data_IF_658308797626
#
_entry.id   IF_658308797626
#
_cell.length_a   1.000
_cell.length_b   1.000
_cell.length_c   1.000
_cell.angle_alpha   90.00
_cell.angle_beta   90.00
_cell.angle_gamma   90.00
#
_symmetry.space_group_name_H-M   'P 1'
#
loop_
_entity.id
_entity.type
_entity.pdbx_description
1 polymer ?
#
# COMPACT_ATOMS: atom_id res chain seq x y z
N UNK A 1 -26.42 -0.57 -1.66
CA UNK A 1 -25.26 -0.73 -1.66
C UNK A 1 -24.67 -0.29 -3.15
N UNK A 2 -23.80 0.61 -3.21
CA UNK A 2 -23.54 1.46 -4.72
C UNK A 2 -22.53 0.01 -5.22
N UNK A 3 -22.84 0.02 -6.73
CA UNK A 3 -22.58 -0.91 -7.56
C UNK A 3 -20.65 -0.86 -7.31
N UNK A 4 -20.47 -1.52 -6.62
CA UNK A 4 -19.08 -1.87 -6.26
C UNK A 4 -18.95 -3.37 -7.54
N UNK A 5 -18.27 -3.20 -7.93
CA UNK A 5 -17.53 -4.63 -8.66
C UNK A 5 -16.32 -5.04 -8.50
N UNK A 6 -16.39 -6.15 -7.63
CA UNK A 6 -15.17 -6.69 -6.68
C UNK A 6 -14.00 -7.18 -8.01
N UNK A 7 -13.24 -6.34 -7.90
CA UNK A 7 -11.59 -6.82 -8.73
C UNK A 7 -11.01 -8.26 -8.37
N UNK A 8 -10.26 -8.85 -9.27
CA UNK A 8 -9.72 -9.66 -9.15
C UNK A 8 -8.28 -9.54 -7.83
N UNK A 9 -7.79 -10.07 -7.29
CA UNK A 9 -6.68 -9.82 -6.79
C UNK A 9 -5.53 -9.21 -7.08
N UNK A 10 -4.97 -9.67 -8.21
CA UNK A 10 -3.71 -9.29 -8.62
C UNK A 10 -4.20 -7.67 -9.15
N UNK A 11 -5.07 -7.04 -9.67
CA UNK A 11 -5.31 -5.89 -10.21
C UNK A 11 -5.70 -4.77 -9.05
N UNK A 12 -5.93 -5.48 -8.10
CA UNK A 12 -6.18 -4.72 -6.79
C UNK A 12 -5.38 -3.90 -6.37
N UNK A 13 -4.34 -5.45 -5.74
CA UNK A 13 -2.91 -5.17 -5.17
C UNK A 13 -1.72 -4.36 -6.05
N UNK A 14 -1.96 -4.79 -7.62
CA UNK A 14 -1.13 -3.74 -8.44
C UNK A 14 -1.18 -2.30 -8.58
N UNK A 15 -2.76 -2.26 -8.43
CA UNK A 15 -3.65 -0.32 -8.56
C UNK A 15 -3.06 -0.05 -7.24
N UNK A 16 -3.08 -0.73 -5.83
CA UNK A 16 -2.81 -0.26 -4.73
C UNK A 16 -1.36 0.23 -4.58
N UNK A 17 -0.15 -0.87 -4.46
CA UNK A 17 0.82 -0.64 -4.59
C UNK A 17 1.53 0.46 -5.67
N UNK A 18 1.22 0.33 -7.15
CA UNK A 18 1.26 1.47 -8.10
C UNK A 18 0.56 2.83 -7.87
N UNK A 19 -0.04 3.19 -6.75
CA UNK A 19 -0.58 4.42 -6.02
C UNK A 19 0.44 4.41 -4.60
N UNK A 20 1.41 3.84 -4.41
CA UNK A 20 1.71 3.67 -3.22
C UNK A 20 1.18 3.71 -1.52
N UNK A 21 0.27 3.00 -1.69
CA UNK A 21 -0.46 2.53 -0.69
C UNK A 21 -0.42 1.11 -0.63
N UNK A 22 -0.07 0.46 -0.29
CA UNK A 22 0.41 -1.07 -0.04
C UNK A 22 -1.32 -1.73 0.73
N UNK A 23 -2.17 -2.70 0.06
CA UNK A 23 -3.46 -2.82 0.70
C UNK A 23 -3.32 -3.74 2.56
N UNK A 24 -1.92 -4.06 2.53
CA UNK A 24 -1.76 -4.56 3.77
C UNK A 24 -1.89 -3.84 4.87
N UNK A 25 -1.55 -2.59 4.59
CA UNK A 25 -2.16 -1.47 5.93
C UNK A 25 -3.52 -1.48 5.99
N UNK A 26 -4.51 -1.82 4.80
CA UNK A 26 -5.64 -1.36 5.48
C UNK A 26 -5.94 -2.24 6.27
N UNK A 27 -6.99 -1.85 7.48
CA UNK A 27 -7.96 -2.34 8.47
C UNK A 27 -7.06 -2.90 9.70
N UNK A 28 -5.66 -2.68 9.73
CA UNK A 28 -4.50 -2.31 10.73
C UNK A 28 -5.25 -1.42 11.95
N UNK A 29 -5.86 0.04 11.59
CA UNK A 29 -6.59 0.30 12.53
C UNK A 29 -7.56 0.03 13.31
N UNK A 30 -7.93 -0.97 13.55
CA UNK A 30 -9.11 -2.07 14.05
C UNK A 30 -8.16 -2.86 15.12
N UNK A 31 -7.01 -3.58 14.70
CA UNK A 31 -6.04 -4.22 15.58
C UNK A 31 -5.75 -3.69 16.50
N UNK A 32 -6.08 -4.03 17.60
CA UNK A 32 -5.76 -3.34 19.08
C UNK A 32 -4.45 -4.14 19.07
N UNK A 33 -3.62 -3.46 20.39
CA UNK A 33 -2.02 -4.15 20.59
C UNK A 33 -2.06 -5.45 21.46
N UNK A 34 -2.94 -5.60 22.26
CA UNK A 34 -3.15 -7.07 22.13
C UNK A 34 -3.58 -8.22 21.13
N UNK A 35 -4.30 -7.86 20.13
CA UNK A 35 -4.64 -8.35 18.86
C UNK A 35 -2.94 -8.61 18.00
N UNK A 36 -2.10 -7.40 17.82
CA UNK A 36 -1.15 -7.44 17.42
C UNK A 36 0.30 -8.16 18.11
N UNK A 37 -0.40 -8.03 19.98
CA UNK A 37 1.11 -8.99 20.22
C UNK A 37 0.61 -10.56 20.13
N UNK A 38 -0.44 -10.74 19.97
CA UNK A 38 -0.95 -12.58 20.10
C UNK A 38 -0.97 -12.54 18.22
N UNK A 39 -0.96 -12.09 17.22
CA UNK A 39 -0.61 -11.95 15.69
C UNK A 39 0.95 -12.22 15.50
N UNK A 40 2.00 -11.30 15.97
CA UNK A 40 3.19 -11.75 16.37
C UNK A 40 3.60 -12.60 16.69
N UNK A 41 3.10 -13.70 17.46
CA UNK A 41 3.36 -15.11 18.22
C UNK A 41 2.71 -16.17 17.65
N UNK A 42 1.43 -15.75 16.59
CA UNK A 42 0.74 -17.02 15.90
C UNK A 42 1.25 -16.94 14.56
N UNK A 43 1.93 -15.75 13.77
CA UNK A 43 2.13 -15.68 12.33
C UNK A 43 3.65 -15.14 12.91
N UNK A 44 4.58 -15.61 12.81
CA UNK A 44 6.06 -14.91 12.50
C UNK A 44 6.25 -14.29 11.66
N UNK A 45 5.57 -14.55 10.44
CA UNK A 45 6.52 -13.43 9.53
C UNK A 45 5.26 -12.24 9.20
N UNK A 46 4.23 -12.02 10.30
CA UNK A 46 3.38 -11.12 9.58
C UNK A 46 4.30 -9.50 9.77
N UNK A 47 4.67 -9.36 10.97
CA UNK A 47 6.07 -8.32 10.98
C UNK A 47 6.91 -8.13 10.06
N UNK A 48 7.71 -8.91 9.48
CA UNK A 48 8.43 -8.65 8.17
C UNK A 48 7.71 -8.07 7.33
N UNK A 49 6.54 -8.84 6.68
CA UNK A 49 5.57 -8.82 5.63
C UNK A 49 5.12 -7.45 5.45
N UNK A 50 4.89 -7.30 6.91
CA UNK A 50 3.99 -5.42 6.76
C UNK A 50 5.45 -4.61 7.16
N UNK A 51 6.42 -4.71 7.39
CA UNK A 51 7.54 -3.78 7.42
C UNK A 51 7.81 -4.11 5.85
N UNK A 52 7.89 -5.25 5.02
CA UNK A 52 8.39 -4.87 3.56
C UNK A 52 7.01 -3.91 2.74
N UNK A 53 5.70 -4.23 3.38
CA UNK A 53 5.36 -3.93 2.26
C UNK A 53 4.85 -1.96 2.27
N UNK A 54 5.36 -2.21 4.19
CA UNK A 54 5.65 -0.55 4.25
C UNK A 54 6.36 0.25 3.67
N UNK A 55 7.48 -0.39 3.21
CA UNK A 55 8.96 0.34 2.32
C UNK A 55 7.92 0.78 1.08
N UNK A 56 6.79 0.41 0.59
CA UNK A 56 6.53 0.62 -0.79
C UNK A 56 5.66 2.15 -0.18
N UNK A 57 4.97 2.24 0.53
CA UNK A 57 4.27 3.52 1.16
C UNK A 57 5.17 4.61 1.02
N UNK A 58 3.93 5.86 0.21
CA UNK A 58 4.28 6.83 0.31
C UNK A 58 3.34 8.08 1.09
N UNK A 59 3.77 8.44 2.53
CA UNK A 59 3.19 9.31 3.06
C UNK A 59 2.39 10.50 2.15
N UNK A 60 2.77 11.18 0.69
CA UNK A 60 2.22 11.95 0.23
C UNK A 60 0.54 11.51 -0.40
N UNK A 61 0.57 10.20 -0.67
CA UNK A 61 -0.86 9.24 -0.54
C UNK A 61 -2.29 9.42 0.15
N UNK A 62 -1.61 9.79 1.85
CA UNK A 62 -2.07 10.32 2.75
C UNK A 62 -3.37 11.03 2.13
N UNK A 63 -3.14 12.34 1.39
CA UNK A 63 -4.09 13.06 1.42
C UNK A 63 -5.51 12.82 0.68
N UNK A 64 -5.06 11.90 -0.54
CA UNK A 64 -6.52 11.28 -0.90
C UNK A 64 -6.95 9.97 -0.41
N UNK A 65 -6.52 9.44 0.33
CA UNK A 65 -6.99 8.41 1.36
C UNK A 65 -8.24 8.76 2.30
N UNK A 66 -9.19 7.97 2.04
CA UNK A 66 -10.40 7.89 3.46
C UNK A 66 -9.72 7.66 4.90
N UNK A 67 -10.30 8.34 6.08
CA UNK A 67 -10.18 8.12 7.47
C UNK A 67 -9.56 7.56 7.88
N UNK A 68 -10.16 6.42 7.61
CA UNK A 68 -9.84 4.79 8.47
C UNK A 68 -8.54 4.25 7.57
N UNK A 69 -8.52 4.66 6.57
CA UNK A 69 -6.99 3.89 5.70
C UNK A 69 -6.06 5.25 5.89
N UNK A 70 -5.77 6.44 6.63
CA UNK A 70 -4.90 7.18 6.59
C UNK A 70 -4.75 6.72 8.51
N UNK A 71 -5.59 6.55 9.46
CA UNK A 71 -5.32 5.82 10.82
C UNK A 71 -4.68 4.63 10.33
N UNK A 72 -5.10 3.71 9.60
CA UNK A 72 -4.24 2.23 9.86
C UNK A 72 -2.98 2.43 8.91
N UNK A 73 -2.72 3.28 8.11
CA UNK A 73 -1.17 3.66 7.52
C UNK A 73 -0.60 4.22 8.85
N UNK A 74 -1.07 5.16 9.88
CA UNK A 74 -0.07 5.81 10.29
C UNK A 74 0.37 4.60 12.10
N UNK A 75 -1.01 3.87 12.08
CA UNK A 75 -0.69 2.92 12.52
C UNK A 75 0.07 1.67 12.41
N UNK A 76 0.04 1.48 11.29
CA UNK A 76 1.17 0.66 10.68
C UNK A 76 3.00 1.13 10.46
N UNK A 77 2.94 2.17 10.25
CA UNK A 77 4.18 3.06 10.82
C UNK A 77 4.73 2.90 12.46
N UNK A 78 3.87 3.04 12.90
CA UNK A 78 4.17 3.18 14.51
C UNK A 78 4.93 1.43 14.56
N UNK A 79 3.92 0.48 14.41
CA UNK A 79 4.01 -0.93 14.30
C UNK A 79 5.57 -1.76 14.12
N UNK A 80 5.92 -1.18 12.99
CA UNK A 80 6.95 -1.76 12.44
C UNK A 80 7.98 -1.22 11.93
N UNK A 81 7.90 0.20 11.56
CA UNK A 81 8.77 1.57 11.44
C UNK A 81 9.29 0.97 9.98
N UNK A 82 9.84 1.64 8.89
CA UNK A 82 9.99 1.37 7.60
C UNK A 82 10.67 2.18 7.35
N UNK A 83 12.24 1.51 6.38
CA UNK A 83 12.69 3.07 5.07
C UNK A 83 12.25 2.80 4.12
N UNK A 84 11.34 3.31 3.61
CA UNK A 84 11.08 3.48 2.17
C UNK A 84 12.04 3.51 1.02
N UNK A 85 11.27 3.23 0.40
CA UNK A 85 11.70 2.66 -1.12
C UNK A 85 11.88 4.02 -2.27
N UNK A 86 12.79 5.16 -2.31
CA UNK A 86 12.73 6.07 -3.11
C UNK A 86 11.83 5.90 -4.16
N UNK A 87 13.15 4.53 -4.86
CA UNK A 87 12.68 4.70 -6.47
C UNK A 87 10.95 4.45 -6.67
N UNK A 88 10.98 3.13 -5.61
CA UNK A 88 9.08 3.10 -5.90
C UNK A 88 8.00 4.15 -5.47
N UNK A 89 9.32 4.95 -4.88
CA UNK A 89 8.10 6.51 -4.37
C UNK A 89 8.02 7.65 -5.36
N UNK A 90 8.85 7.52 -6.12
CA UNK A 90 9.15 8.80 -7.24
C UNK A 90 7.99 7.82 -8.30
N UNK A 91 8.17 6.67 -8.60
CA UNK A 91 7.16 5.86 -9.58
C UNK A 91 5.93 5.94 -9.28
N UNK A 92 5.51 5.66 -8.04
CA UNK A 92 4.25 5.68 -7.03
C UNK A 92 3.72 7.42 -7.53
N UNK A 93 4.41 7.95 -7.11
CA UNK A 93 4.02 9.98 -7.73
C UNK A 93 4.21 10.25 -8.63
N UNK A 94 4.31 9.53 -9.76
CA UNK A 94 4.19 9.96 -11.02
C UNK A 94 3.15 9.11 -11.64
N UNK A 95 2.55 8.06 -11.10
CA UNK A 95 1.41 6.83 -11.26
C UNK A 95 0.22 7.67 -10.97
N UNK A 96 0.19 8.90 -9.47
CA UNK A 96 -1.12 9.45 -9.13
C UNK A 96 -1.08 10.79 -10.15
N UNK A 97 0.13 11.23 -10.39
CA UNK A 97 -0.22 12.55 -11.08
C UNK A 97 -0.30 12.14 -12.72
N UNK A 98 0.04 11.28 -13.48
CA UNK A 98 -0.70 10.55 -14.37
C UNK A 98 -2.01 10.15 -14.66
N UNK A 99 -2.48 9.38 -13.24
CA UNK A 99 -3.85 9.21 -12.97
C UNK A 99 -4.86 10.42 -13.16
N UNK A 100 -4.21 11.43 -12.57
CA UNK A 100 -5.09 12.88 -12.71
C UNK A 100 -5.27 13.74 -14.12
N UNK A 101 -3.74 12.93 -14.87
CA UNK A 101 -4.08 13.24 -16.06
C UNK A 101 -4.89 13.01 -17.50
N UNK A 102 -5.58 11.84 -16.92
CA UNK A 102 -6.20 11.07 -17.48
C UNK A 102 -5.55 9.71 -18.35
N UNK A 103 -4.58 9.79 -17.76
CA UNK A 103 -3.89 8.24 -17.68
C UNK A 103 -3.27 7.49 -18.63
N UNK A 104 -2.77 8.04 -20.01
CA UNK A 104 -2.12 7.87 -21.16
C UNK A 104 -0.82 7.21 -20.74
N UNK A 105 0.06 7.06 -19.94
CA UNK A 105 1.10 6.39 -19.35
C UNK A 105 1.22 5.51 -18.35
N UNK A 106 -0.56 5.63 -17.89
CA UNK A 106 -0.64 4.26 -16.51
C UNK A 106 -0.03 3.07 -16.84
N UNK A 107 0.11 2.43 -18.04
CA UNK A 107 0.40 1.05 -18.24
C UNK A 107 1.84 0.97 -18.02
N UNK A 108 2.76 1.57 -18.56
CA UNK A 108 3.68 1.49 -18.34
C UNK A 108 4.65 2.02 -16.98
N UNK A 109 3.99 3.01 -16.30
CA UNK A 109 4.30 3.57 -15.35
C UNK A 109 4.19 2.39 -14.10
N UNK A 110 2.49 1.30 -14.34
CA UNK A 110 2.68 -0.08 -12.98
C UNK A 110 3.63 -0.80 -13.59
N UNK A 111 3.87 -1.11 -14.91
CA UNK A 111 5.12 -2.24 -15.42
C UNK A 111 6.11 -1.56 -14.44
N UNK A 112 6.87 -0.30 -14.47
CA UNK A 112 7.97 0.20 -13.97
C UNK A 112 8.27 0.16 -12.46
N UNK A 113 6.62 0.25 -11.80
CA UNK A 113 6.61 0.03 -10.49
C UNK A 113 6.59 -1.49 -9.93
N UNK A 114 6.08 -2.45 -10.78
CA UNK A 114 6.21 -3.91 -10.72
C UNK A 114 7.55 -4.16 -10.57
N UNK A 115 8.14 -3.80 -11.73
CA UNK A 115 9.63 -4.09 -11.78
C UNK A 115 10.51 -3.88 -10.14
N UNK A 116 10.00 -2.54 -10.53
CA UNK A 116 10.91 -1.97 -8.45
C UNK A 116 10.78 -2.97 -7.63
N UNK A 117 9.76 -3.26 -7.14
CA UNK A 117 8.70 -4.03 -6.15
C UNK A 117 9.48 -5.62 -6.53
N UNK A 118 9.88 -5.83 -8.02
CA UNK A 118 9.38 -7.43 -8.34
C UNK A 118 8.84 -8.45 -8.19
N UNK A 119 7.33 -7.95 -8.31
CA UNK A 119 6.11 -8.61 -8.43
C UNK A 119 4.93 -7.23 -8.75
N UNK A 120 3.98 -8.23 -9.89
CA UNK A 120 2.55 -7.18 -10.39
C UNK A 120 1.60 -6.93 -9.07
N UNK A 121 1.50 -7.74 -8.19
CA UNK A 121 0.28 -7.37 -6.98
C UNK A 121 -0.16 -9.15 -6.73
#
# INVERSE_FOLDING_TARGET
TAGVTLPRAIPFCASLYSLGVPPELIGLAAVSDGDWAWLRKTVPTLEAELRDAMRFFDVAALGSLPALVRESAERAHGLVGAVSDEEHREVAREVRRSAVRGGAELGELIVRAAAVRHFLG
#
